data_IF_736240330702
#
_entry.id   IF_736240330702
#
_cell.length_a   1.000
_cell.length_b   1.000
_cell.length_c   1.000
_cell.angle_alpha   90.00
_cell.angle_beta   90.00
_cell.angle_gamma   90.00
#
_symmetry.space_group_name_H-M   'P 1'
#
loop_
_entity.id
_entity.type
_entity.pdbx_description
1 polymer ?
#
# COMPACT_ATOMS: atom_id res chain seq x y z
N UNK A 1 -12.79 -6.59 26.99
CA UNK A 1 -13.40 -7.48 26.70
C UNK A 1 -13.11 -8.13 25.48
N UNK A 2 -12.52 -9.45 25.26
CA UNK A 2 -12.23 -9.74 23.80
C UNK A 2 -13.63 -10.61 22.94
N UNK A 3 -14.19 -9.83 21.92
CA UNK A 3 -14.94 -10.13 21.26
C UNK A 3 -13.87 -10.80 20.25
N UNK A 4 -14.41 -12.64 19.65
CA UNK A 4 -13.22 -13.19 19.01
C UNK A 4 -14.31 -12.56 17.46
N UNK A 5 -13.02 -11.62 16.46
CA UNK A 5 -13.54 -11.46 15.18
C UNK A 5 -13.79 -12.34 14.81
N UNK A 6 -15.05 -12.54 14.01
CA UNK A 6 -15.27 -14.13 13.02
C UNK A 6 -15.03 -13.35 11.56
N UNK A 7 -14.00 -14.24 11.26
CA UNK A 7 -12.75 -14.23 9.90
C UNK A 7 -14.26 -14.20 8.62
N UNK A 8 -14.99 -13.58 7.63
CA UNK A 8 -15.35 -14.52 6.48
C UNK A 8 -14.56 -15.64 5.75
N UNK A 9 -14.91 -16.89 5.84
CA UNK A 9 -13.90 -17.84 5.34
C UNK A 9 -13.78 -17.44 3.74
N UNK A 10 -12.50 -18.00 3.50
CA UNK A 10 -11.73 -17.67 2.16
C UNK A 10 -11.11 -16.30 2.28
N UNK A 11 -11.58 -14.94 3.26
CA UNK A 11 -10.89 -14.00 2.88
C UNK A 11 -9.28 -13.62 3.79
N UNK A 12 -8.40 -13.14 3.24
CA UNK A 12 -7.13 -12.84 4.14
C UNK A 12 -7.02 -11.50 4.58
N UNK A 13 -7.20 -11.48 6.02
CA UNK A 13 -7.56 -10.49 6.83
C UNK A 13 -5.77 -9.74 7.16
N UNK A 14 -5.34 -8.28 6.52
CA UNK A 14 -4.37 -7.80 7.17
C UNK A 14 -5.02 -6.50 7.74
N UNK A 15 -3.58 -6.30 8.84
CA UNK A 15 -4.62 -5.59 9.71
C UNK A 15 -3.17 -4.38 9.31
N UNK A 16 -3.46 -3.10 8.82
CA UNK A 16 -2.49 -2.13 8.75
C UNK A 16 -3.26 -0.77 9.80
N UNK A 17 -1.99 -0.72 10.90
CA UNK A 17 -2.62 0.59 11.96
C UNK A 17 -2.88 1.97 11.07
N UNK A 18 -2.47 1.74 9.42
CA UNK A 18 -2.61 2.93 8.93
C UNK A 18 -3.14 3.78 9.00
N UNK A 19 -4.38 3.11 8.87
CA UNK A 19 -5.83 3.79 8.51
C UNK A 19 -6.46 4.85 9.65
N UNK A 20 -5.59 4.58 10.72
CA UNK A 20 -5.55 5.67 11.88
C UNK A 20 -4.70 6.85 11.83
N UNK A 21 -4.01 7.15 10.61
CA UNK A 21 -3.03 8.23 10.58
C UNK A 21 -3.28 8.75 8.98
N UNK A 22 -3.17 9.60 9.21
CA UNK A 22 -3.51 10.96 7.85
C UNK A 22 -1.69 11.90 7.90
N UNK A 23 -0.68 11.35 7.31
CA UNK A 23 0.23 12.21 6.86
C UNK A 23 1.68 11.69 5.99
N UNK A 24 1.74 11.72 4.74
CA UNK A 24 2.98 12.14 3.89
C UNK A 24 3.89 10.83 3.54
N UNK A 25 4.23 10.10 2.43
CA UNK A 25 5.20 9.26 1.89
C UNK A 25 5.41 8.31 3.02
N UNK A 26 5.20 7.71 3.90
CA UNK A 26 6.23 6.26 4.95
C UNK A 26 4.68 6.26 5.52
N UNK A 27 4.54 4.93 5.33
CA UNK A 27 3.36 4.38 6.36
C UNK A 27 4.01 3.07 7.28
N UNK A 28 3.51 3.71 8.31
CA UNK A 28 4.42 2.83 10.10
C UNK A 28 3.43 1.48 10.39
N UNK A 29 4.33 0.58 10.38
CA UNK A 29 3.57 -0.59 11.52
C UNK A 29 3.74 -0.30 13.22
N UNK A 30 2.71 -0.28 13.46
CA UNK A 30 2.55 -0.33 14.99
C UNK A 30 1.95 -1.85 15.36
N UNK A 31 2.62 -2.80 16.17
CA UNK A 31 2.48 -3.78 16.93
C UNK A 31 2.05 -3.85 18.27
N UNK A 32 1.13 -4.54 18.95
CA UNK A 32 0.77 -4.69 19.87
C UNK A 32 0.96 -5.58 20.74
N UNK A 33 1.85 -5.67 20.96
CA UNK A 33 1.92 -7.40 22.33
C UNK A 33 2.52 -6.83 23.78
N UNK A 34 1.66 -7.43 24.18
CA UNK A 34 2.00 -7.30 26.21
C UNK A 34 2.26 -5.77 26.32
N UNK A 35 1.16 -4.91 25.76
CA UNK A 35 1.21 -3.49 26.80
C UNK A 35 2.50 -2.41 26.29
N UNK A 36 2.88 -2.94 25.12
CA UNK A 36 4.32 -1.86 24.85
C UNK A 36 4.29 -1.81 23.39
N UNK A 37 4.25 -0.57 23.19
CA UNK A 37 4.16 0.55 21.80
C UNK A 37 5.87 0.58 21.00
N UNK A 38 5.78 0.04 20.36
CA UNK A 38 7.45 0.27 19.47
C UNK A 38 6.45 0.91 18.23
N UNK A 39 7.55 2.01 17.97
CA UNK A 39 6.98 2.53 16.93
C UNK A 39 8.26 3.24 16.43
N UNK A 40 8.70 3.00 15.27
CA UNK A 40 9.98 3.05 14.84
C UNK A 40 10.18 3.34 13.25
N UNK A 41 9.80 5.08 13.63
CA UNK A 41 9.75 5.79 11.99
C UNK A 41 11.38 6.80 12.68
N UNK A 42 12.04 6.55 13.76
CA UNK A 42 13.50 7.35 13.40
C UNK A 42 14.71 7.03 14.34
N UNK A 43 14.67 5.50 13.81
CA UNK A 43 15.95 4.93 13.99
C UNK A 43 16.62 4.50 12.83
N UNK A 44 17.96 4.73 12.72
CA UNK A 44 18.64 4.07 11.33
C UNK A 44 18.06 2.92 10.96
N UNK A 45 17.80 2.76 9.48
CA UNK A 45 17.26 1.85 8.92
C UNK A 45 17.73 0.34 9.13
N UNK A 46 18.27 0.45 9.58
CA UNK A 46 19.37 -1.20 10.03
C UNK A 46 18.79 -1.55 11.36
N UNK A 47 18.64 -0.55 12.08
CA UNK A 47 17.67 -0.92 13.31
C UNK A 47 16.23 -1.29 13.46
N UNK A 48 15.81 -0.33 12.35
CA UNK A 48 14.05 -0.67 11.79
C UNK A 48 14.42 -2.37 11.21
N UNK A 49 15.03 -2.67 10.50
CA UNK A 49 15.06 -4.23 10.13
C UNK A 49 15.12 -4.80 10.91
N UNK A 50 16.06 -4.84 11.96
CA UNK A 50 16.82 -5.38 13.35
C UNK A 50 15.04 -5.77 13.78
N UNK A 51 14.38 -4.97 14.35
CA UNK A 51 13.09 -5.21 15.34
C UNK A 51 12.32 -5.53 14.39
N UNK A 52 11.67 -5.42 12.95
CA UNK A 52 11.25 -6.26 12.60
C UNK A 52 11.71 -7.61 12.55
N UNK A 53 12.69 -8.20 12.42
CA UNK A 53 13.45 -9.72 12.44
C UNK A 53 12.86 -10.00 13.96
N UNK A 54 13.28 -9.23 14.97
CA UNK A 54 12.79 -9.71 16.18
C UNK A 54 11.27 -10.11 16.49
N UNK A 55 10.53 -9.45 16.10
CA UNK A 55 9.08 -9.10 16.12
C UNK A 55 8.57 -10.38 15.06
N UNK A 56 9.17 -10.69 14.18
CA UNK A 56 8.53 -12.01 12.85
C UNK A 56 9.25 -12.84 13.93
N UNK A 57 10.76 -12.68 14.70
CA UNK A 57 11.23 -14.15 14.85
C UNK A 57 10.05 -14.42 16.51
N UNK A 58 9.37 -13.74 17.01
CA UNK A 58 8.62 -14.07 18.38
C UNK A 58 7.21 -13.87 18.27
N UNK A 59 6.79 -13.83 16.65
CA UNK A 59 5.05 -14.14 16.57
C UNK A 59 5.12 -15.20 15.19
N UNK A 60 4.11 -15.72 15.36
CA UNK A 60 3.53 -16.47 13.92
C UNK A 60 2.85 -15.71 12.61
N UNK A 61 3.25 -14.34 12.85
CA UNK A 61 2.59 -13.39 11.79
C UNK A 61 3.76 -13.17 11.03
N UNK A 62 3.14 -13.69 9.50
CA UNK A 62 3.89 -12.59 8.38
C UNK A 62 3.87 -11.42 8.48
N UNK A 63 5.22 -10.92 7.97
CA UNK A 63 5.80 -9.58 8.20
C UNK A 63 5.77 -8.82 6.47
N UNK A 64 4.53 -7.76 6.18
CA UNK A 64 4.74 -7.37 4.81
C UNK A 64 5.40 -5.64 5.08
N UNK A 65 5.55 -5.43 3.88
CA UNK A 65 5.47 -4.03 4.19
C UNK A 65 6.06 -3.34 2.83
N UNK A 66 5.25 -1.57 3.04
CA UNK A 66 5.18 -0.92 1.93
C UNK A 66 6.36 0.50 2.71
N UNK A 67 7.43 0.24 3.75
CA UNK A 67 8.22 1.39 4.07
C UNK A 67 9.53 0.97 4.46
N UNK A 68 10.10 -0.54 5.13
CA UNK A 68 11.29 -0.61 5.48
C UNK A 68 12.01 -1.29 4.18
N UNK A 69 11.47 -1.29 3.01
CA UNK A 69 11.73 -2.07 2.04
C UNK A 69 11.05 -1.25 0.83
N UNK A 70 11.81 -0.07 0.70
CA UNK A 70 11.36 0.78 -0.49
C UNK A 70 12.30 1.14 -1.54
N UNK A 71 13.23 0.62 -1.39
CA UNK A 71 14.28 0.39 -2.23
C UNK A 71 15.31 -0.67 -2.72
N UNK A 72 15.78 -1.06 -3.29
CA UNK A 72 16.61 -2.03 -3.75
C UNK A 72 17.90 -2.01 -3.04
N UNK A 73 18.42 -0.86 -1.94
CA UNK A 73 19.50 -0.98 -0.77
C UNK A 73 18.68 -1.10 0.14
N UNK A 74 17.62 -1.18 0.78
CA UNK A 74 16.59 -1.13 1.52
C UNK A 74 15.97 -2.82 1.50
N UNK A 75 15.75 -3.10 0.79
CA UNK A 75 15.75 -4.43 0.32
C UNK A 75 16.80 -5.42 0.79
N UNK A 76 17.82 -5.03 -0.08
CA UNK A 76 18.92 -6.14 0.73
C UNK A 76 19.40 -6.13 1.90
N UNK A 77 19.30 -4.82 3.43
CA UNK A 77 19.48 -5.34 4.34
C UNK A 77 18.28 -6.08 4.96
N UNK A 78 16.55 -6.11 4.50
CA UNK A 78 16.13 -6.29 4.72
C UNK A 78 15.74 -8.26 4.92
N UNK A 79 16.24 -8.17 3.27
CA UNK A 79 15.99 -9.34 3.13
C UNK A 79 17.29 -10.25 3.85
N UNK A 80 18.52 -9.90 4.11
CA UNK A 80 19.90 -9.87 4.79
C UNK A 80 19.41 -10.61 6.37
N UNK A 81 18.34 -9.48 6.46
CA UNK A 81 18.29 -9.97 8.28
C UNK A 81 17.08 -11.06 8.12
N UNK A 82 16.01 -10.83 7.00
CA UNK A 82 15.08 -12.04 6.95
C UNK A 82 13.90 -11.17 7.52
N UNK A 83 14.18 -10.14 7.46
CA UNK A 83 12.80 -8.86 8.16
C UNK A 83 11.68 -8.82 7.48
N UNK A 84 10.95 -9.56 6.62
CA UNK A 84 10.03 -9.51 5.45
C UNK A 84 9.84 -11.09 5.06
N UNK A 85 8.44 -10.97 5.09
CA UNK A 85 7.69 -12.20 4.46
C UNK A 85 7.04 -11.76 3.08
N UNK A 86 6.44 -10.35 3.18
CA UNK A 86 5.53 -9.91 2.29
C UNK A 86 6.27 -8.39 1.54
N UNK A 87 6.61 -8.59 0.53
CA UNK A 87 6.69 -6.83 -0.19
C UNK A 87 5.88 -6.22 -0.87
N UNK A 88 5.57 -5.34 -0.10
CA UNK A 88 4.36 -4.05 -1.12
C UNK A 88 5.19 -3.24 -1.75
N UNK A 89 5.53 -4.08 -3.06
CA UNK A 89 6.26 -3.36 -4.12
C UNK A 89 5.01 -2.45 -5.24
N UNK A 90 4.84 -0.97 -4.62
CA UNK A 90 3.97 -0.60 -5.68
C UNK A 90 4.60 0.16 -6.97
N UNK A 91 4.46 -0.27 -8.48
CA UNK A 91 4.52 -0.08 -9.72
C UNK A 91 4.80 1.74 -9.56
N UNK A 92 4.50 2.62 -8.73
CA UNK A 92 4.53 3.87 -9.09
C UNK A 92 5.84 4.34 -8.30
N UNK A 93 6.49 3.44 -6.92
CA UNK A 93 7.53 4.16 -6.63
C UNK A 93 8.52 3.14 -7.20
N UNK A 94 8.12 2.16 -7.50
CA UNK A 94 9.56 0.72 -8.39
C UNK A 94 9.44 0.94 -9.40
N UNK A 95 8.59 1.13 -10.58
CA UNK A 95 8.63 1.51 -11.59
C UNK A 95 8.00 -0.14 -12.34
N UNK A 96 7.12 -0.33 -13.05
CA UNK A 96 7.12 -1.44 -13.38
C UNK A 96 7.95 -2.81 -13.78
N UNK A 97 8.69 -2.38 -14.51
CA UNK A 97 9.84 -3.81 -13.94
C UNK A 97 10.47 -3.85 -13.11
N UNK A 98 10.63 -2.65 -11.83
CA UNK A 98 11.25 -2.84 -10.76
C UNK A 98 10.55 -4.23 -9.95
N UNK A 99 9.15 -3.74 -9.81
CA UNK A 99 7.98 -4.20 -8.95
C UNK A 99 8.20 -5.96 -9.36
N UNK A 100 7.71 -6.05 -11.09
CA UNK A 100 8.08 -7.44 -11.28
C UNK A 100 9.66 -8.14 -11.23
N UNK A 101 10.44 -7.30 -10.98
CA UNK A 101 11.86 -8.31 -10.51
C UNK A 101 11.96 -8.65 -9.26
N UNK A 102 11.22 -7.43 -8.23
CA UNK A 102 10.84 -7.86 -7.33
C UNK A 102 10.13 -9.18 -6.89
N UNK A 103 8.91 -8.99 -7.49
CA UNK A 103 7.75 -10.49 -7.87
C UNK A 103 9.09 -11.48 -8.05
N UNK A 104 9.68 -11.57 -9.25
CA UNK A 104 10.57 -12.47 -9.07
C UNK A 104 11.57 -13.13 -8.84
N UNK A 105 12.21 -12.27 -7.67
CA UNK A 105 13.15 -12.37 -6.74
C UNK A 105 12.23 -13.31 -5.55
N UNK A 106 11.24 -12.78 -4.68
CA UNK A 106 10.35 -12.98 -3.92
C UNK A 106 10.57 -14.70 -3.95
N UNK A 107 9.67 -14.45 -5.64
CA UNK A 107 9.12 -15.97 -5.60
C UNK A 107 9.97 -17.17 -5.85
N UNK A 108 11.37 -16.58 -6.39
CA UNK A 108 12.63 -17.24 -6.17
C UNK A 108 13.26 -18.07 -4.50
N UNK A 109 12.75 -17.24 -4.25
CA UNK A 109 13.24 -17.06 -2.29
C UNK A 109 12.23 -17.19 -1.40
N UNK A 110 11.03 -18.05 -1.95
CA UNK A 110 9.80 -18.48 -1.38
C UNK A 110 9.24 -17.11 -0.61
N UNK A 111 9.06 -16.45 -0.64
CA UNK A 111 8.58 -15.02 -0.14
C UNK A 111 7.53 -14.88 -0.80
N UNK A 112 6.39 -14.05 -0.47
CA UNK A 112 4.99 -13.31 -1.47
C UNK A 112 5.58 -12.15 -1.31
N UNK A 113 5.30 -11.63 -2.72
CA UNK A 113 4.84 -10.47 -3.55
C UNK A 113 3.44 -9.48 -3.43
N UNK A 114 3.50 -8.41 -3.14
CA UNK A 114 2.31 -7.90 -3.20
C UNK A 114 2.39 -6.40 -3.61
N UNK A 115 1.43 -5.51 -4.01
CA UNK A 115 1.77 -4.33 -4.14
C UNK A 115 0.61 -3.31 -3.37
N UNK A 116 1.28 -2.06 -2.46
CA UNK A 116 0.50 -1.50 -2.15
C UNK A 116 -0.65 -0.44 -3.13
N UNK A 117 -1.16 0.77 -2.48
CA UNK A 117 -1.58 1.84 -3.01
C UNK A 117 -1.89 3.25 -2.60
N UNK A 118 -1.85 4.09 -3.15
CA UNK A 118 -2.71 4.96 -3.28
C UNK A 118 -4.04 5.49 -3.52
N UNK A 119 -4.76 6.24 -3.38
CA UNK A 119 -6.25 6.68 -3.84
C UNK A 119 -5.61 7.05 -5.46
N UNK A 120 -6.29 6.19 -6.77
CA UNK A 120 -5.61 6.37 -7.88
C UNK A 120 -6.86 6.52 -8.80
N UNK A 121 -6.61 6.78 -10.37
CA UNK A 121 -8.14 6.58 -11.49
C UNK A 121 -7.61 5.16 -12.40
N UNK A 122 -8.65 4.59 -12.96
CA UNK A 122 -8.34 3.53 -13.91
C UNK A 122 -7.29 3.64 -14.54
N UNK A 123 -6.42 4.28 -15.23
CA UNK A 123 -5.55 4.14 -15.63
C UNK A 123 -4.10 3.56 -14.71
N UNK A 124 -4.47 3.97 -13.65
CA UNK A 124 -3.42 3.30 -12.56
C UNK A 124 -3.88 1.77 -12.38
N UNK A 125 -5.61 1.52 -12.53
CA UNK A 125 -5.86 0.18 -12.07
C UNK A 125 -5.79 -0.84 -12.83
N UNK A 126 -5.53 -0.45 -14.39
CA UNK A 126 -4.69 -1.29 -15.10
C UNK A 126 -3.35 -1.62 -15.30
N UNK A 127 -2.47 -0.33 -14.65
CA UNK A 127 -1.49 -0.58 -14.16
C UNK A 127 -1.23 -1.94 -13.29
N UNK A 128 -1.71 -2.13 -11.88
CA UNK A 128 -1.81 -2.96 -11.45
C UNK A 128 -2.24 -4.54 -12.10
N UNK A 129 -3.40 -4.29 -12.55
CA UNK A 129 -3.59 -5.23 -13.58
C UNK A 129 -2.58 -6.24 -14.32
N UNK A 130 -1.95 -5.52 -15.12
CA UNK A 130 -0.92 -6.26 -15.96
C UNK A 130 0.55 -6.53 -15.02
N UNK A 131 0.92 -5.82 -14.24
CA UNK A 131 1.75 -5.83 -12.90
C UNK A 131 1.40 -6.94 -12.47
N UNK A 132 0.48 -7.47 -11.84
CA UNK A 132 -0.11 -8.56 -11.08
C UNK A 132 -0.29 -9.54 -12.02
N UNK A 133 -0.67 -9.72 -13.57
CA UNK A 133 -0.40 -10.32 -14.38
C UNK A 133 0.41 -11.13 -14.77
N UNK A 134 1.91 -10.34 -14.56
CA UNK A 134 3.30 -10.61 -14.47
C UNK A 134 3.94 -11.03 -13.10
N UNK A 135 3.57 -10.64 -12.49
CA UNK A 135 4.26 -11.61 -11.02
C UNK A 135 3.85 -12.84 -11.43
N UNK A 136 4.92 -13.54 -11.07
CA UNK A 136 5.34 -14.81 -10.60
C UNK A 136 4.48 -15.77 -9.66
N UNK A 137 4.06 -16.96 -9.60
CA UNK A 137 3.98 -17.66 -8.09
C UNK A 137 2.35 -17.31 -7.51
N UNK A 138 2.21 -17.17 -6.22
CA UNK A 138 0.83 -16.73 -5.80
C UNK A 138 1.19 -15.37 -4.85
N UNK A 139 1.07 -14.22 -6.21
CA UNK A 139 1.27 -13.24 -5.33
C UNK A 139 -0.33 -12.58 -4.15
N UNK A 140 -0.01 -11.92 -2.82
CA UNK A 140 -0.82 -11.77 -2.55
C UNK A 140 -1.78 -10.67 -2.74
N UNK A 141 -3.11 -10.91 -2.61
CA UNK A 141 -4.13 -9.82 -3.48
C UNK A 141 -3.58 -8.42 -3.02
N UNK A 142 -3.69 -7.88 -4.20
CA UNK A 142 -3.07 -6.10 -4.44
C UNK A 142 -4.11 -5.38 -3.57
N UNK A 143 -3.24 -4.45 -3.15
CA UNK A 143 -4.00 -3.09 -2.35
C UNK A 143 -4.54 -2.93 -3.53
N UNK A 144 -5.72 -1.87 -3.40
CA UNK A 144 -6.56 -1.06 -4.44
C UNK A 144 -7.03 -0.06 -3.71
N UNK A 145 -6.88 1.31 -4.04
CA UNK A 145 -7.82 2.43 -3.74
C UNK A 145 -9.55 2.73 -4.20
N UNK A 146 -9.24 1.71 -5.62
CA UNK A 146 -10.38 2.04 -6.69
C UNK A 146 -11.92 2.30 -5.78
N UNK A 147 -12.18 1.17 -4.82
CA UNK A 147 -13.43 1.25 -4.70
C UNK A 147 -14.04 3.07 -3.35
N UNK A 148 -12.84 3.25 -3.13
CA UNK A 148 -13.74 5.13 -2.87
C UNK A 148 -13.46 5.94 -4.16
N UNK A 149 -13.21 5.49 -5.35
CA UNK A 149 -12.55 6.65 -7.00
C UNK A 149 -13.93 5.52 -7.97
N UNK A 150 -14.22 4.20 -7.72
CA UNK A 150 -14.94 4.07 -8.59
C UNK A 150 -16.39 4.83 -8.68
N UNK A 151 -16.76 5.19 -10.16
CA UNK A 151 -17.72 5.56 -10.73
C UNK A 151 -16.91 7.06 -11.18
N UNK A 152 -15.46 7.40 -11.24
CA UNK A 152 -14.84 8.72 -10.97
C UNK A 152 -13.80 8.48 -12.29
N UNK A 153 -13.98 8.17 -13.32
CA UNK A 153 -12.90 7.13 -14.40
C UNK A 153 -12.57 8.09 -15.30
N UNK A 154 -11.17 8.09 -15.94
CA UNK A 154 -10.90 8.73 -16.63
C UNK A 154 -10.35 8.45 -18.23
N UNK A 155 -11.29 6.82 -18.18
CA UNK A 155 -11.31 6.14 -19.35
C UNK A 155 -12.96 5.66 -19.43
N UNK A 156 -12.69 5.02 -21.03
CA UNK A 156 -14.46 5.09 -21.43
C UNK A 156 -14.25 3.58 -21.02
N UNK A 157 -13.39 2.98 -21.21
CA UNK A 157 -13.39 1.29 -20.89
C UNK A 157 -12.78 0.67 -19.43
N UNK A 158 -13.35 1.79 -18.41
CA UNK A 158 -12.82 1.47 -17.38
C UNK A 158 -12.95 -0.36 -16.63
N UNK A 159 -11.73 -0.88 -16.06
CA UNK A 159 -12.18 -2.50 -16.22
C UNK A 159 -13.04 -2.73 -14.53
N UNK A 160 -13.27 -3.49 -14.39
CA UNK A 160 -14.54 -3.82 -13.30
C UNK A 160 -14.00 -4.59 -12.04
N UNK A 161 -13.62 -4.41 -11.06
CA UNK A 161 -13.76 -5.63 -9.90
C UNK A 161 -14.92 -6.22 -9.77
N UNK A 162 -14.96 -7.77 -9.88
CA UNK A 162 -16.00 -8.64 -9.98
C UNK A 162 -15.99 -9.71 -9.17
N UNK A 163 -16.24 -10.47 -7.69
CA UNK A 163 -15.99 -11.41 -7.15
C UNK A 163 -14.29 -10.97 -6.62
N UNK A 164 -13.80 -9.95 -6.49
CA UNK A 164 -12.49 -9.49 -5.89
C UNK A 164 -11.61 -9.98 -6.64
N UNK A 165 -11.92 -10.18 -8.15
CA UNK A 165 -11.07 -10.18 -9.14
C UNK A 165 -11.40 -9.35 -9.95
N UNK A 166 -10.13 -8.74 -11.11
CA UNK A 166 -10.39 -7.78 -11.82
C UNK A 166 -9.42 -8.40 -13.37
N UNK A 167 -10.24 -8.47 -14.66
CA UNK A 167 -9.57 -8.96 -15.76
C UNK A 167 -8.73 -8.44 -16.76
N UNK A 168 -7.21 -8.76 -16.59
CA UNK A 168 -6.67 -8.26 -17.78
C UNK A 168 -7.58 -7.91 -19.18
N UNK A 169 -7.32 -6.85 -19.65
CA UNK A 169 -7.89 -5.92 -20.67
C UNK A 169 -7.11 -7.27 -21.82
N UNK A 170 -7.30 -7.83 -22.92
CA UNK A 170 -7.09 -8.54 -23.88
C UNK A 170 -6.62 -7.84 -24.79
N UNK A 171 -6.96 -6.25 -24.95
CA UNK A 171 -6.01 -5.38 -26.23
C UNK A 171 -4.67 -5.13 -25.79
N UNK A 172 -3.86 -5.19 -26.41
CA UNK A 172 -2.64 -4.80 -26.77
C UNK A 172 -2.44 -3.41 -26.04
N UNK A 173 -1.23 -3.09 -25.04
CA UNK A 173 -0.64 -2.18 -23.92
C UNK A 173 -1.36 -2.00 -22.68
N UNK A 174 -1.60 -1.10 -22.82
CA UNK A 174 -2.28 -0.92 -21.25
C UNK A 174 -4.08 -1.57 -21.47
N UNK A 175 -4.50 -1.89 -22.25
CA UNK A 175 -5.65 -1.95 -22.86
C UNK A 175 -6.89 -0.93 -22.40
N UNK A 176 -6.70 0.16 -22.48
CA UNK A 176 -7.12 1.43 -21.72
C UNK A 176 -7.73 2.49 -23.09
N UNK A 177 -8.76 3.17 -23.23
CA UNK A 177 -9.18 4.47 -23.85
C UNK A 177 -9.29 5.19 -23.35
N UNK A 178 -8.44 6.45 -23.55
CA UNK A 178 -8.46 7.85 -22.55
C UNK A 178 -9.96 8.58 -22.87
N UNK A 179 -10.90 8.98 -21.73
CA UNK A 179 -12.03 10.11 -22.17
C UNK A 179 -11.17 11.43 -21.70
N UNK A 180 -10.73 11.81 -22.61
CA UNK A 180 -10.44 13.25 -23.00
C UNK A 180 -10.98 14.38 -22.21
N UNK A 181 -12.42 14.09 -22.36
CA UNK A 181 -13.50 15.28 -22.05
C UNK A 181 -12.98 15.15 -20.12
N UNK A 182 -13.02 14.15 -19.14
CA UNK A 182 -12.82 13.55 -18.34
C UNK A 182 -11.85 13.87 -17.65
N UNK A 183 -10.69 13.70 -18.47
CA UNK A 183 -9.45 14.18 -18.22
C UNK A 183 -9.23 15.25 -17.96
N UNK A 184 -9.84 16.33 -18.89
CA UNK A 184 -9.59 17.93 -18.76
C UNK A 184 -10.68 18.33 -17.94
N UNK A 185 -11.81 17.49 -17.18
CA UNK A 185 -12.47 17.94 -16.14
C UNK A 185 -11.82 17.93 -14.87
N UNK A 186 -10.99 16.62 -15.00
CA UNK A 186 -10.14 16.28 -13.77
C UNK A 186 -8.70 17.36 -13.66
N UNK A 187 -8.05 17.96 -14.79
CA UNK A 187 -7.39 18.91 -15.14
C UNK A 187 -7.66 20.15 -14.46
N UNK A 188 -9.06 20.50 -14.86
CA UNK A 188 -9.65 21.23 -14.33
C UNK A 188 -10.23 22.05 -13.04
N UNK A 189 -10.47 20.91 -12.65
CA UNK A 189 -10.56 21.01 -10.94
C UNK A 189 -9.13 20.73 -10.73
N UNK A 190 -8.28 19.76 -10.74
CA UNK A 190 -6.86 20.41 -10.17
C UNK A 190 -6.82 21.86 -10.09
N UNK A 191 -6.74 22.24 -10.96
CA UNK A 191 -6.10 23.57 -11.22
C UNK A 191 -7.24 24.77 -10.58
N UNK A 192 -7.77 24.13 -9.96
CA UNK A 192 -9.16 25.54 -9.20
C UNK A 192 -8.29 25.09 -7.31
N UNK A 193 -7.66 24.01 -7.02
CA UNK A 193 -7.13 23.88 -5.72
C UNK A 193 -6.00 24.72 -5.60
N UNK A 194 -5.80 25.16 -4.57
CA UNK A 194 -4.63 26.33 -4.00
C UNK A 194 -3.85 25.25 -3.50
N UNK A 195 -3.94 23.93 -3.18
CA UNK A 195 -2.69 23.10 -2.69
C UNK A 195 -3.14 21.89 -3.41
N UNK A 196 -1.71 21.51 -4.04
CA UNK A 196 -1.72 20.22 -4.94
C UNK A 196 -1.13 18.80 -3.98
N UNK A 197 0.25 19.54 -2.83
CA UNK A 197 0.79 18.11 -2.36
C UNK A 197 -0.54 17.69 -1.22
N UNK A 198 -0.66 16.48 -1.11
CA UNK A 198 -1.13 15.78 0.15
C UNK A 198 -0.99 16.70 1.50
N UNK A 199 -2.18 17.20 2.22
CA UNK A 199 -1.83 17.91 3.69
C UNK A 199 -3.19 17.21 4.55
N UNK A 200 -2.96 16.02 4.90
CA UNK A 200 -3.60 15.31 5.75
C UNK A 200 -3.63 15.61 7.20
N UNK A 201 -2.89 16.88 7.53
CA UNK A 201 -3.07 17.45 8.91
C UNK A 201 -3.47 18.38 8.94
N UNK A 202 -4.42 18.95 7.57
CA UNK A 202 -5.00 19.94 7.38
C UNK A 202 -6.90 19.58 7.59
N UNK A 203 -7.23 18.79 7.36
CA UNK A 203 -8.21 17.75 7.82
C UNK A 203 -8.63 17.47 9.00
N UNK A 204 -7.22 17.43 9.70
CA UNK A 204 -7.29 16.66 11.15
C UNK A 204 -8.15 17.89 11.78
N UNK A 205 -7.41 19.09 11.80
CA UNK A 205 -7.79 20.22 12.63
C UNK A 205 -9.43 20.52 12.40
N UNK A 206 -9.94 20.08 11.82
CA UNK A 206 -11.68 20.10 11.92
C UNK A 206 -12.21 19.39 12.85
N UNK A 207 -11.15 18.10 13.34
CA UNK A 207 -11.20 17.18 14.36
C UNK A 207 -10.80 17.21 15.94
N UNK A 208 -9.20 18.02 15.90
CA UNK A 208 -8.67 17.85 16.91
C UNK A 208 -8.31 19.46 16.78
N UNK A 209 -8.65 20.41 17.42
CA UNK A 209 -7.66 21.60 17.19
C UNK A 209 -6.47 21.72 17.53
N UNK A 210 -5.62 22.16 16.70
CA UNK A 210 -3.87 22.19 16.82
C UNK A 210 -3.40 20.49 16.89
N UNK A 211 -3.87 19.77 15.87
CA UNK A 211 -3.28 18.55 15.84
C UNK A 211 -2.25 18.90 15.02
N UNK A 212 -1.32 17.78 15.60
CA UNK A 212 0.36 17.42 14.94
C UNK A 212 0.35 16.11 14.52
N UNK A 213 0.96 16.07 13.47
CA UNK A 213 1.49 14.44 13.02
C UNK A 213 2.33 14.19 14.36
N UNK A 214 2.32 13.12 14.86
CA UNK A 214 2.95 12.13 15.60
C UNK A 214 3.06 10.99 15.68
N UNK A 215 4.37 10.55 14.93
CA UNK A 215 4.54 8.93 13.87
C UNK A 215 4.31 7.83 15.36
N UNK A 216 4.44 8.03 16.22
CA UNK A 216 4.40 7.35 17.44
C UNK A 216 3.01 7.24 18.09
N UNK A 217 2.08 7.62 17.48
CA UNK A 217 0.62 8.00 18.41
C UNK A 217 -0.54 8.19 17.44
N UNK A 218 -1.65 7.37 18.01
CA UNK A 218 -2.70 7.38 17.27
C UNK A 218 -3.36 8.40 16.70
N UNK A 219 -3.69 9.26 15.34
CA UNK A 219 -3.87 10.37 14.82
C UNK A 219 -5.14 10.75 16.12
N UNK A 220 -6.23 9.72 16.43
CA UNK A 220 -7.20 10.18 17.63
C UNK A 220 -6.79 10.12 18.91
N UNK A 221 -5.44 9.69 19.56
CA UNK A 221 -4.66 9.71 20.42
C UNK A 221 -3.47 11.00 20.21
N UNK A 222 -4.42 11.98 21.57
CA UNK A 222 -3.71 13.29 21.27
C UNK A 222 -3.31 13.51 23.07
#
# INVERSE_FOLDING_TARGET
>A
MHAPFKKRPGFTMKWSPDASYISSISFIFILWHKNSLYCITYLPQQRVNIIMCEFKNATPIPVATNMIATDWRQFYHAAALKSVDIVLADPHFWGMNGTVKMAQILNDWGLTWGSHSNNHFDITLTVYAHVAAAAPGNPAPIDTHWIWQDGQDLCENTPKIEDGYLEVPETPGLGIQPNMERIMAANALYNKMNDHDRNDALAMQYLIPDWKFDSKKPALVR
#
